data_IF_555585885417
#
_entry.id   IF_555585885417
#
_cell.length_a   1.000
_cell.length_b   1.000
_cell.length_c   1.000
_cell.angle_alpha   90.00
_cell.angle_beta   90.00
_cell.angle_gamma   90.00
#
_symmetry.space_group_name_H-M   'P 1'
#
loop_
_entity.id
_entity.type
_entity.pdbx_description
1 polymer ?
#
# COMPACT_ATOMS: atom_id res chain seq x y z
N UNK A 1 -18.09 15.49 -54.36
CA UNK A 1 -17.50 15.97 -53.18
C UNK A 1 -18.23 14.73 -51.82
N UNK A 2 -17.06 14.09 -52.02
CA UNK A 2 -17.23 13.30 -50.86
C UNK A 2 -16.77 13.80 -49.21
N UNK A 3 -18.38 13.80 -48.41
CA UNK A 3 -18.22 14.38 -47.10
C UNK A 3 -17.93 12.55 -46.37
N UNK A 4 -16.56 13.04 -45.88
CA UNK A 4 -16.10 11.59 -44.74
C UNK A 4 -16.76 12.69 -43.26
N UNK A 5 -17.67 11.73 -42.99
CA UNK A 5 -18.13 11.47 -41.65
C UNK A 5 -17.05 10.84 -40.65
N UNK A 6 -16.24 12.06 -40.01
CA UNK A 6 -15.50 11.74 -38.83
C UNK A 6 -16.07 11.00 -37.59
N UNK A 7 -16.52 9.87 -37.64
CA UNK A 7 -17.27 9.02 -35.98
C UNK A 7 -16.51 9.36 -34.91
N UNK A 8 -16.56 10.47 -34.70
CA UNK A 8 -15.46 10.78 -33.21
C UNK A 8 -16.35 9.75 -31.73
N UNK A 9 -15.13 8.52 -32.51
CA UNK A 9 -15.38 7.69 -31.01
C UNK A 9 -14.86 7.91 -29.47
N UNK A 10 -15.89 9.35 -28.74
CA UNK A 10 -15.84 9.24 -27.37
C UNK A 10 -15.75 8.29 -26.91
N UNK A 11 -14.40 7.86 -26.27
CA UNK A 11 -14.58 6.96 -25.13
C UNK A 11 -14.54 7.49 -23.90
N UNK A 12 -15.87 7.00 -23.42
CA UNK A 12 -16.07 7.44 -22.37
C UNK A 12 -14.80 6.93 -21.16
N UNK A 13 -14.59 7.90 -20.99
CA UNK A 13 -13.44 7.59 -19.17
C UNK A 13 -14.04 6.57 -18.38
N UNK A 14 -13.57 5.37 -18.29
CA UNK A 14 -14.00 4.81 -16.77
C UNK A 14 -13.51 5.54 -15.68
N UNK A 15 -14.65 6.05 -14.99
CA UNK A 15 -14.47 5.83 -13.51
C UNK A 15 -13.38 5.14 -12.97
N UNK A 16 -12.85 5.28 -11.73
CA UNK A 16 -12.17 4.55 -11.00
C UNK A 16 -12.81 3.37 -9.89
N UNK A 17 -12.52 2.43 -10.02
CA UNK A 17 -13.06 1.27 -9.43
C UNK A 17 -13.72 1.65 -8.06
N UNK A 18 -14.48 1.29 -7.29
CA UNK A 18 -14.76 1.23 -6.03
C UNK A 18 -14.23 0.65 -5.11
N UNK A 19 -13.71 1.35 -3.98
CA UNK A 19 -12.80 0.88 -3.37
C UNK A 19 -13.79 -0.57 -2.38
N UNK A 20 -12.49 -1.78 -2.22
CA UNK A 20 -12.83 -2.89 -1.71
C UNK A 20 -12.29 -3.68 -0.49
N UNK A 21 -12.73 -4.04 0.09
CA UNK A 21 -11.96 -4.73 1.25
C UNK A 21 -11.52 -6.14 1.22
N UNK A 22 -10.63 -6.56 1.52
CA UNK A 22 -10.59 -7.97 1.81
C UNK A 22 -10.03 -8.35 3.65
N UNK A 23 -10.14 -9.48 3.79
CA UNK A 23 -10.77 -9.89 5.31
C UNK A 23 -9.23 -10.23 5.86
N UNK A 24 -8.44 -10.87 5.35
CA UNK A 24 -7.39 -11.67 5.77
C UNK A 24 -6.07 -11.84 4.68
N UNK A 25 -5.19 -10.75 4.69
CA UNK A 25 -4.95 -10.08 5.96
C UNK A 25 -6.04 -9.07 5.45
N UNK A 26 -6.27 -8.02 6.86
CA UNK A 26 -7.53 -6.99 6.82
C UNK A 26 -6.63 -5.87 5.41
N UNK A 27 -7.01 -6.18 4.45
CA UNK A 27 -6.86 -4.65 3.12
C UNK A 27 -8.14 -4.05 2.83
N UNK A 28 -7.48 -2.41 2.98
CA UNK A 28 -8.56 -1.73 1.94
C UNK A 28 -7.93 -1.42 0.66
N UNK A 29 -8.46 -1.95 -0.64
CA UNK A 29 -7.88 -1.57 -2.02
C UNK A 29 -8.87 -0.61 -2.74
N UNK A 30 -7.75 0.57 -3.35
CA UNK A 30 -8.22 1.64 -3.94
C UNK A 30 -7.32 1.33 -5.33
N UNK A 31 -8.03 1.34 -6.37
CA UNK A 31 -7.29 1.16 -8.21
C UNK A 31 -7.82 2.31 -8.52
N UNK A 32 -6.75 2.79 -9.27
CA UNK A 32 -6.93 4.30 -10.36
C UNK A 32 -8.05 3.91 -11.44
N UNK A 33 -8.41 4.68 -11.84
CA UNK A 33 -9.22 4.65 -12.90
C UNK A 33 -8.22 4.00 -14.03
N UNK A 34 -8.95 3.13 -15.00
CA UNK A 34 -7.97 2.06 -15.82
C UNK A 34 -7.37 2.97 -17.24
N UNK A 35 -8.18 3.75 -17.48
CA UNK A 35 -7.07 4.55 -18.01
C UNK A 35 -5.67 5.65 -18.10
N UNK A 36 -5.75 5.94 -16.40
CA UNK A 36 -4.60 6.09 -15.70
C UNK A 36 -3.62 5.25 -15.04
N UNK A 37 -4.24 3.81 -15.01
CA UNK A 37 -2.99 2.68 -14.36
C UNK A 37 -1.93 2.81 -14.88
N UNK A 38 -0.70 2.98 -14.07
CA UNK A 38 0.61 2.88 -14.54
C UNK A 38 1.04 1.57 -14.61
N UNK A 39 0.27 0.76 -13.13
CA UNK A 39 0.69 -0.28 -12.93
C UNK A 39 1.15 -0.15 -11.39
N UNK A 40 2.23 0.64 -10.97
CA UNK A 40 2.35 0.88 -10.05
C UNK A 40 1.63 0.67 -8.69
N UNK A 41 1.60 -0.27 -7.60
CA UNK A 41 1.19 -0.05 -6.71
C UNK A 41 1.77 0.17 -5.34
N UNK A 42 1.06 0.83 -4.17
CA UNK A 42 2.06 0.59 -2.42
C UNK A 42 1.05 0.18 -1.86
N UNK A 43 1.50 -0.60 -0.92
CA UNK A 43 0.75 -1.27 0.18
C UNK A 43 1.29 -0.14 1.63
N UNK A 44 0.28 0.49 2.21
CA UNK A 44 0.42 1.60 3.10
C UNK A 44 0.16 1.21 4.53
N UNK A 45 1.13 0.94 5.40
CA UNK A 45 1.02 0.53 6.74
C UNK A 45 1.11 1.97 7.47
N UNK A 46 -0.45 2.63 8.12
CA UNK A 46 -0.37 3.47 9.03
C UNK A 46 0.51 3.82 10.49
N UNK A 47 0.77 4.08 11.08
CA UNK A 47 1.35 4.16 11.99
C UNK A 47 -0.08 4.37 13.11
N UNK A 48 0.62 4.74 14.58
CA UNK A 48 0.10 4.22 15.79
C UNK A 48 0.25 3.54 16.94
N UNK A 49 1.80 4.03 16.55
CA UNK A 49 2.55 2.89 18.36
C UNK A 49 2.25 1.83 18.44
N UNK A 50 2.05 0.87 17.13
CA UNK A 50 1.54 -0.52 17.75
C UNK A 50 0.27 -0.44 18.79
N UNK A 51 -0.43 0.33 18.92
CA UNK A 51 -1.10 0.08 19.58
C UNK A 51 -2.98 0.46 19.18
N UNK A 52 -2.81 1.11 17.98
CA UNK A 52 -3.77 1.12 16.90
C UNK A 52 -3.16 1.63 15.74
N UNK A 53 -4.45 1.91 14.68
CA UNK A 53 -3.82 2.19 13.30
C UNK A 53 -4.58 3.60 13.26
N UNK A 54 -3.63 4.15 12.48
CA UNK A 54 -4.13 5.68 11.72
C UNK A 54 -4.60 5.42 10.44
N UNK A 55 -5.40 4.76 10.47
CA UNK A 55 -5.67 4.37 8.84
C UNK A 55 -6.11 5.47 8.43
N UNK A 56 -7.46 6.21 8.43
CA UNK A 56 -7.68 7.22 7.79
C UNK A 56 -6.30 8.43 7.14
N UNK A 57 -5.72 9.23 8.42
CA UNK A 57 -5.36 10.29 8.11
C UNK A 57 -3.47 9.68 7.17
N UNK A 58 -3.47 8.34 7.54
CA UNK A 58 -2.16 8.15 7.16
C UNK A 58 -2.29 6.64 6.23
N UNK A 59 -3.30 6.59 5.77
CA UNK A 59 -3.73 5.43 4.79
C UNK A 59 -4.97 6.18 4.10
N UNK A 60 -6.09 6.04 4.28
CA UNK A 60 -7.30 5.81 3.50
C UNK A 60 -7.39 7.78 2.29
N UNK A 61 -7.03 8.31 3.24
CA UNK A 61 -6.89 10.01 2.37
C UNK A 61 -5.48 10.04 1.44
N UNK A 62 -4.71 9.28 1.61
CA UNK A 62 -3.94 9.02 0.74
C UNK A 62 -4.45 8.76 -0.85
N UNK A 63 -5.08 7.69 -0.89
CA UNK A 63 -6.01 7.35 -2.34
C UNK A 63 -6.41 7.97 -3.35
N UNK A 64 -6.68 9.39 -2.92
CA UNK A 64 -7.20 10.19 -4.28
C UNK A 64 -5.74 10.84 -4.61
N UNK A 65 -5.06 11.36 -3.80
CA UNK A 65 -3.40 11.53 -4.68
C UNK A 65 -2.81 10.22 -5.10
N UNK A 66 -2.79 9.11 -4.39
CA UNK A 66 -1.86 7.97 -5.40
C UNK A 66 -2.78 8.07 -6.69
N UNK A 67 -4.26 7.66 -7.09
CA UNK A 67 -5.25 7.15 -7.87
C UNK A 67 -5.22 8.64 -8.97
N UNK A 68 -4.88 9.54 -8.67
CA UNK A 68 -4.83 10.97 -9.46
C UNK A 68 -3.44 10.37 -10.60
N UNK A 69 -2.38 9.86 -9.42
CA UNK A 69 -1.33 10.04 -10.63
C UNK A 69 -1.00 7.91 -10.90
N UNK A 70 -2.12 7.53 -11.33
CA UNK A 70 -2.15 6.04 -11.32
C UNK A 70 -1.45 4.91 -10.44
N UNK A 71 -1.75 5.29 -9.52
CA UNK A 71 -0.97 4.70 -8.78
C UNK A 71 -1.80 3.79 -7.39
N UNK A 72 -1.88 2.10 -7.45
CA UNK A 72 -2.78 1.82 -6.90
C UNK A 72 -2.79 2.14 -5.65
N UNK A 73 -3.45 2.03 -4.51
CA UNK A 73 -2.96 2.28 -2.74
C UNK A 73 -3.61 0.86 -2.28
N UNK A 74 -3.03 0.09 -1.29
CA UNK A 74 -3.64 -1.11 -0.66
C UNK A 74 -3.35 -0.73 0.49
N UNK A 75 -3.84 -0.15 1.56
CA UNK A 75 -3.86 -0.02 2.86
C UNK A 75 -4.51 -1.31 4.11
N UNK A 76 -3.06 -1.92 4.47
CA UNK A 76 -2.94 -2.55 5.10
C UNK A 76 -3.33 -2.18 6.73
N UNK A 77 -4.62 -2.83 7.40
CA UNK A 77 -4.81 -2.73 8.66
C UNK A 77 -3.83 -4.29 9.06
N UNK A 78 -2.76 -3.85 9.67
CA UNK A 78 -2.31 -4.93 10.46
C UNK A 78 -2.56 -5.17 11.86
N UNK A 79 -2.00 -6.71 12.26
CA UNK A 79 -2.49 -6.56 13.19
C UNK A 79 -1.52 -6.26 14.54
N UNK A 80 -2.22 -5.72 15.75
CA UNK A 80 -1.40 -4.90 16.77
C UNK A 80 -0.35 -6.64 17.34
N UNK A 81 1.36 -5.79 17.55
CA UNK A 81 1.21 -7.22 17.85
C UNK A 81 1.67 -7.82 19.29
N UNK A 82 1.02 -7.48 20.37
CA UNK A 82 0.49 -7.20 21.77
C UNK A 82 1.59 -8.94 22.15
N UNK A 83 2.75 -7.98 22.35
CA UNK A 83 4.21 -9.33 22.75
C UNK A 83 4.50 -9.62 22.14
N UNK A 84 3.84 -9.88 20.38
CA UNK A 84 4.63 -10.70 19.23
C UNK A 84 4.64 -9.99 17.68
N UNK A 85 5.95 -9.74 17.84
CA UNK A 85 6.24 -9.25 16.77
C UNK A 85 6.07 -9.57 15.02
N UNK A 86 5.95 -10.84 15.51
CA UNK A 86 5.50 -11.75 14.15
C UNK A 86 4.28 -12.02 13.72
N UNK A 87 3.32 -10.99 14.13
CA UNK A 87 2.27 -10.67 13.76
C UNK A 87 2.08 -9.72 12.29
N UNK A 88 2.00 -8.21 13.19
CA UNK A 88 2.58 -7.41 11.95
C UNK A 88 3.23 -7.94 10.82
N UNK A 89 4.47 -8.37 11.30
CA UNK A 89 5.15 -8.81 10.07
C UNK A 89 4.78 -9.53 8.83
N UNK A 90 3.88 -10.69 9.81
CA UNK A 90 3.38 -12.15 8.29
C UNK A 90 2.35 -11.36 7.85
N UNK A 91 1.13 -10.12 8.26
CA UNK A 91 0.58 -9.61 7.69
C UNK A 91 0.77 -8.95 6.67
N UNK A 92 2.20 -8.35 6.83
CA UNK A 92 2.64 -7.03 5.71
C UNK A 92 3.31 -7.90 4.69
N UNK A 93 3.81 -9.22 4.94
CA UNK A 93 4.60 -9.88 4.54
C UNK A 93 3.65 -10.87 3.15
N UNK A 94 2.28 -11.18 4.03
CA UNK A 94 1.13 -12.12 3.15
C UNK A 94 0.84 -10.56 2.50
N UNK A 95 0.29 -9.95 2.65
CA UNK A 95 -0.05 -8.25 1.98
C UNK A 95 0.88 -7.89 0.60
N UNK A 96 2.08 -7.66 0.63
CA UNK A 96 2.74 -7.96 -0.20
C UNK A 96 2.67 -9.30 -1.07
N UNK A 97 2.62 -10.63 -0.86
CA UNK A 97 2.40 -11.72 -1.53
C UNK A 97 1.46 -11.52 -2.23
N UNK A 98 0.08 -11.19 -1.96
CA UNK A 98 -1.11 -10.64 -2.17
C UNK A 98 -1.52 -10.35 -3.65
N UNK A 99 -0.63 -8.55 -2.83
CA UNK A 99 -0.54 -7.74 -4.12
C UNK A 99 -0.26 -8.29 -5.70
N UNK A 100 0.96 -8.98 -5.47
CA UNK A 100 1.65 -9.28 -6.14
C UNK A 100 1.05 -10.52 -6.86
N UNK A 101 0.41 -11.78 -6.47
CA UNK A 101 -0.46 -12.32 -7.06
C UNK A 101 -1.46 -11.84 -7.73
N UNK A 102 -2.21 -10.91 -7.44
CA UNK A 102 -3.28 -10.16 -7.96
C UNK A 102 -3.07 -9.54 -8.63
N UNK A 103 -1.88 -9.35 -9.22
CA UNK A 103 -1.02 -8.40 -9.99
C UNK A 103 -2.04 -8.18 -11.61
N UNK A 104 -2.20 -9.50 -12.31
CA UNK A 104 -2.97 -9.33 -13.71
C UNK A 104 -4.66 -8.96 -13.34
N UNK A 105 -4.94 -9.14 -12.46
CA UNK A 105 -6.45 -9.07 -11.88
C UNK A 105 -6.42 -7.57 -11.79
N UNK A 106 -5.70 -6.68 -11.17
CA UNK A 106 -5.73 -5.59 -10.51
C UNK A 106 -4.82 -4.78 -11.82
N UNK A 107 -4.65 -5.27 -12.81
CA UNK A 107 -3.93 -4.57 -13.85
C UNK A 107 -2.44 -3.74 -13.49
N UNK A 108 -2.07 -4.39 -12.57
CA UNK A 108 -0.96 -3.66 -11.33
C UNK A 108 0.79 -4.52 -12.36
N UNK A 109 1.65 -4.06 -12.11
CA UNK A 109 3.36 -4.67 -12.79
C UNK A 109 3.91 -5.12 -11.09
N UNK A 110 4.12 -6.46 -11.35
CA UNK A 110 4.36 -6.95 -10.16
C UNK A 110 6.07 -6.78 -9.63
N UNK A 111 6.46 -5.91 -10.72
CA UNK A 111 8.30 -5.65 -10.31
C UNK A 111 7.62 -4.24 -10.32
N UNK A 112 6.95 -3.91 -9.80
CA UNK A 112 6.50 -2.19 -9.24
C UNK A 112 5.80 -1.56 -8.55
N UNK A 113 5.84 -2.89 -7.29
CA UNK A 113 4.84 -2.67 -5.98
C UNK A 113 6.08 -1.87 -4.73
N UNK A 114 5.64 -1.48 -4.19
CA UNK A 114 6.35 -0.22 -3.38
C UNK A 114 5.49 -0.76 -1.55
N UNK A 115 6.01 -0.37 -0.53
CA UNK A 115 5.56 -0.20 1.06
C UNK A 115 5.76 1.55 1.18
N UNK A 116 4.76 1.34 1.62
CA UNK A 116 5.00 2.49 2.41
C UNK A 116 4.61 2.84 4.38
N UNK A 117 5.05 3.66 4.81
CA UNK A 117 4.50 3.47 6.05
C UNK A 117 5.33 5.00 7.25
N UNK A 118 4.35 5.45 7.99
CA UNK A 118 4.06 6.49 8.73
C UNK A 118 4.64 5.58 10.16
N UNK A 119 5.54 6.54 11.05
CA UNK A 119 5.97 6.18 12.73
C UNK A 119 5.84 4.49 12.87
N UNK A 120 5.42 3.81 13.72
CA UNK A 120 5.43 2.35 13.90
C UNK A 120 5.05 1.74 12.54
N UNK A 121 4.34 2.22 11.80
CA UNK A 121 4.22 1.95 10.62
C UNK A 121 5.30 1.95 9.33
N UNK A 122 5.61 3.05 9.20
CA UNK A 122 7.52 3.07 8.80
C UNK A 122 8.10 2.15 9.28
N UNK A 123 8.25 1.88 11.03
CA UNK A 123 8.94 0.22 11.35
C UNK A 123 9.03 -0.55 10.62
N UNK A 124 7.47 -1.07 10.56
CA UNK A 124 7.16 -2.07 9.64
C UNK A 124 7.30 -2.54 8.75
N UNK A 125 7.11 -1.27 7.83
CA UNK A 125 7.31 -1.43 6.20
C UNK A 125 9.05 -1.36 5.88
N UNK A 126 9.89 -1.17 6.49
CA UNK A 126 11.08 -0.46 6.60
C UNK A 126 11.89 -2.31 6.99
N UNK A 127 11.07 -2.33 8.03
CA UNK A 127 11.33 -4.22 8.19
C UNK A 127 11.09 -5.43 6.96
N UNK A 128 9.71 -4.95 6.32
CA UNK A 128 9.75 -5.42 5.30
C UNK A 128 10.68 -5.24 4.07
N UNK A 129 10.91 -4.24 3.61
CA UNK A 129 11.68 -4.13 2.59
C UNK A 129 13.12 -4.54 2.72
N UNK A 130 14.05 -4.61 4.33
CA UNK A 130 15.01 -5.00 4.55
C UNK A 130 15.15 -6.20 4.67
N UNK A 131 14.41 -7.44 5.72
CA UNK A 131 14.49 -8.57 6.45
C UNK A 131 13.75 -9.29 5.67
N UNK A 132 12.36 -8.98 5.32
CA UNK A 132 11.50 -10.32 4.56
C UNK A 132 12.39 -11.13 3.72
N UNK A 133 11.89 -12.63 3.59
CA UNK A 133 12.24 -13.23 2.10
C UNK A 133 12.05 -12.09 0.55
N UNK A 134 13.52 -12.06 -0.40
CA UNK A 134 13.62 -11.31 -1.44
C UNK A 134 12.38 -11.62 -2.11
N UNK A 135 11.31 -12.54 -2.31
CA UNK A 135 10.76 -12.79 -3.16
C UNK A 135 9.55 -11.74 -2.62
N UNK A 136 9.74 -11.52 -1.50
CA UNK A 136 8.13 -10.61 -1.14
C UNK A 136 8.64 -9.36 -0.72
N UNK A 137 10.13 -8.71 -0.23
CA UNK A 137 10.09 -7.33 -0.29
C UNK A 137 9.84 -6.40 -1.70
N UNK A 138 9.66 -5.29 -1.39
CA UNK A 138 9.09 -4.76 -2.04
C UNK A 138 9.95 -3.84 -3.18
N UNK A 139 9.45 -3.61 -4.38
CA UNK A 139 10.62 -2.75 -5.45
C UNK A 139 11.01 -1.09 -4.68
N UNK A 140 10.24 -0.63 -3.55
CA UNK A 140 10.93 0.43 -3.38
C UNK A 140 10.08 0.84 -2.06
N UNK A 141 10.57 2.16 -1.22
CA UNK A 141 10.05 2.31 -0.02
C UNK A 141 9.78 3.71 0.16
N UNK A 142 8.70 3.92 1.14
CA UNK A 142 8.24 5.42 1.58
C UNK A 142 8.24 5.65 2.81
N UNK A 143 8.96 6.25 3.72
CA UNK A 143 9.18 6.29 5.13
C UNK A 143 8.81 7.50 5.51
N UNK A 144 7.41 7.61 6.52
CA UNK A 144 7.38 9.29 6.92
C UNK A 144 7.60 9.06 8.36
N UNK A 145 8.94 9.53 9.22
CA UNK A 145 9.15 9.92 10.50
C UNK A 145 8.74 8.42 11.22
N UNK A 146 9.42 7.38 10.28
CA UNK A 146 9.44 6.08 10.51
C UNK A 146 10.34 6.12 11.98
N UNK A 147 9.92 5.35 13.04
CA UNK A 147 11.06 4.54 14.17
C UNK A 147 12.03 3.67 13.21
N UNK A 148 12.97 3.95 13.09
CA UNK A 148 14.07 2.81 12.67
C UNK A 148 15.15 2.56 13.91
N UNK A 149 15.75 3.01 15.07
CA UNK A 149 16.26 2.41 16.15
C UNK A 149 15.16 1.96 17.28
N UNK A 150 16.08 0.55 17.63
CA UNK A 150 16.16 0.08 19.13
C UNK A 150 16.51 0.86 20.19
N UNK A 151 17.81 1.70 19.67
CA UNK A 151 18.40 2.37 20.96
C UNK A 151 17.32 3.01 22.00
N UNK A 152 17.07 3.07 23.03
CA UNK A 152 16.63 3.60 24.08
C UNK A 152 16.69 5.47 23.99
N UNK A 153 17.89 5.74 23.52
CA UNK A 153 18.40 7.34 23.79
C UNK A 153 17.57 7.89 22.58
N UNK A 154 17.21 7.28 21.24
CA UNK A 154 16.60 7.82 20.09
C UNK A 154 15.17 7.26 19.66
N UNK A 155 14.76 5.63 20.36
CA UNK A 155 13.63 5.57 19.95
C UNK A 155 12.50 5.85 20.71
N UNK A 156 10.83 5.37 20.26
CA UNK A 156 9.88 5.36 20.66
C UNK A 156 9.49 4.85 21.47
N UNK A 157 9.25 4.67 22.54
CA UNK A 157 9.31 3.37 23.31
C UNK A 157 7.90 2.51 23.52
N UNK A 158 6.97 2.66 22.92
CA UNK A 158 5.67 1.98 22.70
C UNK A 158 5.97 1.27 21.37
N UNK A 159 7.13 1.47 21.08
CA UNK A 159 7.51 0.71 19.43
C UNK A 159 8.60 -0.48 19.80
N UNK A 160 9.25 0.28 21.37
CA UNK A 160 10.45 -0.73 21.57
C UNK A 160 10.04 -2.21 22.03
N UNK A 161 8.93 -1.88 23.00
CA UNK A 161 8.61 -2.89 24.06
C UNK A 161 7.08 -3.69 23.27
#
# INVERSE_FOLDING_TARGET
>A
MLVLLLAGLQASAQSAPKPFDIEQPSLRVFLPAPELATGRAVVACPGGGYSGLAVNHEGYDWAPYFNKQGIALIVLKYRMPKGDRTLPISDAEVAMKMVRDSADVWNLNPNDIGIMGSSAGGHLASTIATHAPKELRPNFQILFYPVITMDKSFTHMGSHD
#
